data_IF_492831433825
#
_entry.id   IF_492831433825
#
_cell.length_a   1.000
_cell.length_b   1.000
_cell.length_c   1.000
_cell.angle_alpha   90.00
_cell.angle_beta   90.00
_cell.angle_gamma   90.00
#
_symmetry.space_group_name_H-M   'P 1'
#
loop_
_entity.id
_entity.type
_entity.pdbx_description
1 polymer ?
#
# COMPACT_ATOMS: atom_id res chain seq x y z
N UNK A 1 -10.67 -41.09 20.52
CA UNK A 1 -10.85 -42.19 19.34
C UNK A 1 -12.39 -42.57 18.98
N UNK A 2 -12.12 -42.48 17.13
CA UNK A 2 -11.42 -41.89 16.28
C UNK A 2 -11.72 -41.11 15.46
N UNK A 3 -11.94 -40.35 14.80
CA UNK A 3 -10.36 -40.28 13.60
C UNK A 3 -11.54 -40.13 12.06
N UNK A 4 -11.78 -38.48 12.01
CA UNK A 4 -11.97 -37.86 10.61
C UNK A 4 -10.67 -37.41 10.38
N UNK A 5 -10.03 -38.87 9.44
CA UNK A 5 -9.37 -38.33 8.60
C UNK A 5 -9.21 -39.26 7.35
N UNK A 6 -9.33 -38.36 6.48
CA UNK A 6 -9.40 -38.88 4.82
C UNK A 6 -10.62 -37.59 4.11
N UNK A 7 -10.24 -37.21 3.00
CA UNK A 7 -9.44 -36.99 1.84
C UNK A 7 -9.95 -35.88 1.28
N UNK A 8 -9.10 -34.49 1.45
CA UNK A 8 -8.92 -33.37 0.62
C UNK A 8 -7.90 -33.70 -0.79
N UNK A 9 -7.82 -34.81 -1.43
CA UNK A 9 -7.42 -35.32 -2.71
C UNK A 9 -8.33 -35.00 -4.06
N UNK A 10 -8.29 -34.00 -4.18
CA UNK A 10 -8.39 -33.87 -6.21
C UNK A 10 -9.61 -34.56 -6.79
N UNK A 11 -10.69 -35.24 -6.33
CA UNK A 11 -11.23 -36.23 -6.58
C UNK A 11 -12.66 -35.60 -6.97
N UNK A 12 -13.03 -34.79 -6.50
CA UNK A 12 -14.40 -33.99 -6.40
C UNK A 12 -14.72 -33.40 -7.84
N UNK A 13 -14.43 -33.46 -8.92
CA UNK A 13 -14.37 -33.05 -10.07
C UNK A 13 -14.91 -34.85 -10.65
N UNK A 14 -14.13 -35.63 -10.97
CA UNK A 14 -14.35 -37.07 -11.42
C UNK A 14 -15.98 -37.39 -10.73
N UNK A 15 -16.25 -37.14 -9.02
CA UNK A 15 -17.06 -37.21 -9.13
C UNK A 15 -18.38 -36.72 -9.24
N UNK A 16 -18.31 -35.42 -9.74
CA UNK A 16 -19.46 -34.43 -10.19
C UNK A 16 -19.86 -34.98 -11.61
N UNK A 17 -19.03 -35.20 -12.32
CA UNK A 17 -18.75 -36.01 -13.94
C UNK A 17 -19.47 -37.15 -13.75
N UNK A 18 -19.34 -38.07 -13.03
CA UNK A 18 -19.61 -39.25 -12.87
C UNK A 18 -21.42 -39.63 -12.22
N UNK A 19 -21.44 -38.55 -11.66
CA UNK A 19 -23.00 -37.79 -11.28
C UNK A 19 -23.73 -37.41 -11.81
N UNK A 20 -23.37 -36.74 -12.93
CA UNK A 20 -23.69 -35.92 -14.29
C UNK A 20 -23.91 -37.09 -15.26
N UNK A 21 -23.21 -38.04 -15.46
CA UNK A 21 -23.27 -39.46 -16.50
C UNK A 21 -24.51 -40.27 -15.81
N UNK A 22 -24.66 -40.36 -15.05
CA UNK A 22 -25.57 -41.47 -13.87
C UNK A 22 -27.25 -40.48 -14.29
N UNK A 23 -27.05 -39.17 -13.88
CA UNK A 23 -28.54 -38.39 -13.96
C UNK A 23 -28.82 -38.20 -15.83
N UNK A 24 -27.79 -38.53 -16.73
CA UNK A 24 -28.13 -38.77 -17.47
C UNK A 24 -28.70 -40.06 -18.62
N UNK A 25 -28.36 -40.78 -18.11
CA UNK A 25 -28.27 -42.23 -18.02
C UNK A 25 -30.02 -42.69 -17.56
N UNK A 26 -30.27 -42.06 -16.65
CA UNK A 26 -31.77 -42.32 -15.63
C UNK A 26 -32.96 -41.00 -15.67
N UNK A 27 -32.90 -40.57 -16.97
CA UNK A 27 -34.33 -39.68 -16.90
C UNK A 27 -35.64 -39.78 -15.61
N UNK A 28 -35.89 -40.97 -15.54
CA UNK A 28 -36.91 -41.13 -14.68
C UNK A 28 -36.70 -41.25 -13.43
N UNK A 29 -35.47 -40.95 -12.73
CA UNK A 29 -35.01 -41.01 -11.45
C UNK A 29 -34.73 -39.16 -11.37
N UNK A 30 -34.44 -38.39 -12.52
CA UNK A 30 -34.42 -37.04 -11.72
C UNK A 30 -35.59 -36.33 -11.68
N UNK A 31 -36.24 -36.86 -12.67
CA UNK A 31 -38.12 -36.53 -12.38
C UNK A 31 -38.85 -37.03 -11.25
N UNK A 32 -38.31 -38.28 -10.76
CA UNK A 32 -38.58 -38.54 -9.47
C UNK A 32 -37.93 -37.70 -8.36
N UNK A 33 -36.66 -37.34 -8.42
CA UNK A 33 -36.28 -36.41 -7.87
C UNK A 33 -36.71 -34.97 -7.61
N UNK A 34 -37.21 -34.72 -8.71
CA UNK A 34 -37.90 -33.24 -9.11
C UNK A 34 -39.50 -33.09 -8.35
N UNK A 35 -40.57 -34.45 -8.23
CA UNK A 35 -41.37 -34.53 -7.76
C UNK A 35 -41.37 -34.70 -6.10
N UNK A 36 -40.62 -34.20 -5.63
CA UNK A 36 -39.82 -34.25 -4.27
C UNK A 36 -40.07 -32.75 -3.94
N UNK A 37 -39.79 -32.16 -4.73
CA UNK A 37 -39.50 -30.48 -4.40
C UNK A 37 -41.44 -29.78 -5.25
N UNK A 38 -41.71 -30.26 -5.37
CA UNK A 38 -42.93 -30.34 -6.23
C UNK A 38 -44.33 -30.23 -5.19
N UNK A 39 -44.07 -30.81 -3.51
CA UNK A 39 -44.62 -30.24 -2.81
C UNK A 39 -44.87 -29.38 -2.00
N UNK A 40 -45.89 -28.27 -1.92
CA UNK A 40 -45.35 -27.02 -1.17
C UNK A 40 -44.80 -27.81 0.49
N UNK A 41 -43.47 -27.20 0.53
CA UNK A 41 -43.47 -27.27 2.05
C UNK A 41 -44.64 -27.29 3.03
N UNK A 42 -44.47 -28.33 4.02
CA UNK A 42 -45.51 -28.25 5.11
C UNK A 42 -45.54 -27.05 5.50
N UNK A 43 -46.87 -26.41 5.85
CA UNK A 43 -47.12 -25.40 6.78
C UNK A 43 -46.19 -24.99 7.92
N UNK A 44 -45.60 -24.08 8.41
CA UNK A 44 -44.65 -24.00 8.63
C UNK A 44 -45.29 -23.49 10.36
N UNK A 45 -45.18 -24.83 11.30
CA UNK A 45 -45.56 -24.57 12.46
C UNK A 45 -45.10 -24.03 13.40
N UNK A 46 -45.45 -22.84 13.79
CA UNK A 46 -44.82 -22.29 14.40
C UNK A 46 -44.98 -22.12 15.86
N UNK A 47 -44.48 -23.24 16.48
CA UNK A 47 -44.46 -23.63 18.22
C UNK A 47 -43.60 -22.70 18.37
N UNK A 48 -44.19 -21.85 19.12
CA UNK A 48 -43.82 -20.88 20.49
C UNK A 48 -42.89 -21.62 21.76
N UNK A 49 -41.87 -21.97 21.28
CA UNK A 49 -40.10 -21.69 21.71
C UNK A 49 -39.56 -20.49 21.15
N UNK A 50 -39.71 -19.84 22.04
CA UNK A 50 -39.04 -18.42 21.81
C UNK A 50 -37.65 -18.40 22.65
N UNK A 51 -36.93 -19.46 22.42
CA UNK A 51 -35.15 -19.37 22.52
C UNK A 51 -34.74 -18.24 21.63
N UNK A 52 -35.05 -16.77 22.21
CA UNK A 52 -34.37 -15.78 21.89
C UNK A 52 -32.85 -16.12 21.37
N UNK A 53 -32.75 -16.59 20.19
CA UNK A 53 -31.42 -16.80 19.50
C UNK A 53 -30.98 -14.78 19.52
N UNK A 54 -30.99 -14.38 20.41
CA UNK A 54 -29.81 -13.07 20.93
C UNK A 54 -28.55 -13.09 20.30
N UNK A 55 -28.46 -12.70 18.98
CA UNK A 55 -27.21 -12.52 18.17
C UNK A 55 -26.37 -11.95 19.24
N UNK A 56 -25.30 -13.16 19.81
CA UNK A 56 -24.43 -12.52 20.10
C UNK A 56 -23.23 -11.06 19.98
N UNK A 57 -23.65 -10.47 20.56
CA UNK A 57 -22.92 -9.28 20.17
C UNK A 57 -21.45 -9.49 20.48
N UNK A 58 -20.70 -8.41 19.03
CA UNK A 58 -19.59 -9.18 18.76
C UNK A 58 -18.58 -8.53 20.03
N UNK A 59 -17.80 -10.08 20.64
CA UNK A 59 -17.24 -9.78 21.50
C UNK A 59 -16.00 -9.02 21.33
N UNK A 60 -16.22 -7.71 22.43
CA UNK A 60 -15.21 -6.64 21.96
C UNK A 60 -13.91 -7.22 22.02
N UNK A 61 -13.09 -7.07 21.26
CA UNK A 61 -11.25 -7.80 21.22
C UNK A 61 -11.03 -7.20 22.92
N UNK A 62 -10.22 -8.46 24.14
CA UNK A 62 -9.44 -7.65 24.96
C UNK A 62 -8.45 -6.88 24.71
N UNK A 63 -7.85 -6.08 25.52
CA UNK A 63 -6.54 -5.32 25.65
C UNK A 63 -5.37 -5.71 25.63
N UNK A 64 -4.91 -7.21 25.59
CA UNK A 64 -4.03 -7.54 25.07
C UNK A 64 -4.33 -7.96 23.72
N UNK A 65 -5.17 -8.63 23.15
CA UNK A 65 -5.40 -8.57 22.29
C UNK A 65 -5.31 -7.41 20.80
N UNK A 66 -6.10 -5.78 21.83
CA UNK A 66 -5.80 -5.34 20.68
C UNK A 66 -4.45 -4.41 20.92
N UNK A 67 -3.46 -4.51 22.28
CA UNK A 67 -2.11 -4.21 21.98
C UNK A 67 -1.60 -4.92 20.91
N UNK A 68 -1.59 -6.34 20.68
CA UNK A 68 -0.77 -7.32 19.79
C UNK A 68 -1.48 -7.04 18.79
N UNK A 69 -2.58 -6.26 18.28
CA UNK A 69 -2.60 -5.78 16.95
C UNK A 69 -2.17 -4.61 16.92
N UNK A 70 -2.33 -3.38 17.83
CA UNK A 70 -1.19 -2.22 17.56
C UNK A 70 -0.13 -2.33 17.40
N UNK A 71 0.82 -3.06 17.86
CA UNK A 71 2.27 -3.73 17.51
C UNK A 71 2.42 -4.52 16.37
N UNK A 72 1.52 -5.14 16.03
CA UNK A 72 1.75 -5.86 14.80
C UNK A 72 1.62 -4.57 13.45
N UNK A 73 0.83 -3.99 13.58
CA UNK A 73 0.50 -3.05 12.66
C UNK A 73 1.44 -1.59 12.76
N UNK A 74 2.17 -1.84 13.78
CA UNK A 74 3.38 -1.17 13.89
C UNK A 74 4.85 -1.57 13.02
N UNK A 75 4.71 -2.61 13.35
CA UNK A 75 5.42 -3.39 12.19
C UNK A 75 5.36 -3.59 10.88
N UNK A 76 4.09 -3.95 10.90
CA UNK A 76 3.29 -3.88 9.22
C UNK A 76 4.17 -2.08 8.63
N UNK A 77 3.83 -1.00 9.33
CA UNK A 77 4.25 -0.20 9.26
C UNK A 77 5.78 0.31 8.69
N UNK A 78 6.38 -0.08 9.49
CA UNK A 78 7.95 0.07 9.87
C UNK A 78 8.80 -0.91 8.70
N UNK A 79 7.99 -2.16 8.69
CA UNK A 79 8.31 -2.89 7.02
C UNK A 79 8.28 -1.92 5.97
N UNK A 80 7.54 -1.08 5.31
CA UNK A 80 7.60 -0.01 4.20
C UNK A 80 8.33 1.03 4.13
N UNK A 81 9.27 1.44 5.51
CA UNK A 81 9.77 2.24 5.54
C UNK A 81 11.31 2.10 4.49
N UNK A 82 11.90 2.94 3.94
CA UNK A 82 13.34 3.02 2.66
C UNK A 82 14.39 1.55 3.53
N UNK A 83 14.85 2.18 4.72
CA UNK A 83 16.02 1.34 5.27
C UNK A 83 15.62 -0.26 5.48
N UNK A 84 14.16 -0.45 6.25
CA UNK A 84 13.40 -2.08 6.06
C UNK A 84 13.42 -2.51 5.07
N UNK A 85 12.62 -1.41 3.65
CA UNK A 85 12.48 -2.75 2.69
C UNK A 85 14.34 -2.96 1.77
N UNK A 86 14.91 -1.77 2.16
CA UNK A 86 16.44 -2.67 1.60
C UNK A 86 17.18 -3.59 2.43
N UNK A 87 16.93 -3.36 4.03
CA UNK A 87 17.61 -4.97 4.70
C UNK A 87 16.85 -6.01 4.16
N UNK A 88 15.96 -6.39 3.91
CA UNK A 88 15.01 -7.25 3.62
C UNK A 88 15.22 -8.00 2.47
N UNK A 89 15.74 -6.82 1.48
CA UNK A 89 15.81 -7.54 -0.23
C UNK A 89 17.22 -8.02 0.19
N UNK A 90 18.25 -7.26 0.79
CA UNK A 90 19.94 -7.44 1.24
C UNK A 90 19.60 -8.99 1.71
N UNK A 91 18.39 -9.30 2.94
CA UNK A 91 18.77 -10.67 3.72
C UNK A 91 18.39 -11.57 2.31
N UNK A 92 17.34 -11.66 1.86
CA UNK A 92 17.13 -12.69 0.90
C UNK A 92 17.68 -12.92 -0.25
N UNK A 93 18.53 -12.19 -1.01
CA UNK A 93 19.43 -11.63 -1.42
C UNK A 93 20.78 -12.44 -1.33
N UNK A 94 21.21 -12.29 0.23
CA UNK A 94 22.41 -12.77 0.95
C UNK A 94 22.07 -14.46 1.31
N UNK A 95 20.35 -14.57 1.73
CA UNK A 95 20.52 -16.05 1.54
C UNK A 95 20.54 -17.03 0.45
N UNK A 96 20.28 -16.01 -1.06
CA UNK A 96 20.17 -16.75 -1.84
C UNK A 96 21.65 -17.08 -2.75
N UNK A 97 22.12 -15.73 -2.26
CA UNK A 97 24.13 -16.31 -2.45
C UNK A 97 24.77 -17.33 -1.39
N UNK A 98 24.06 -17.67 -0.48
CA UNK A 98 24.30 -18.52 0.30
C UNK A 98 24.24 -20.16 -0.25
N UNK A 99 22.89 -19.64 -0.87
CA UNK A 99 22.38 -21.80 -0.64
C UNK A 99 23.63 -21.62 -2.66
N UNK A 100 23.40 -20.93 -3.32
CA UNK A 100 23.80 -20.63 -4.56
C UNK A 100 25.92 -21.27 -4.31
N UNK A 101 26.09 -21.04 -2.83
CA UNK A 101 27.65 -21.15 -2.81
C UNK A 101 27.51 -22.75 -2.54
N UNK A 102 26.48 -23.04 -1.44
CA UNK A 102 26.51 -24.61 -0.95
C UNK A 102 26.61 -25.30 -1.67
N UNK A 103 25.15 -24.87 -2.90
CA UNK A 103 24.84 -26.07 -3.86
C UNK A 103 26.01 -26.04 -5.07
N UNK A 104 26.73 -25.37 -4.75
CA UNK A 104 28.73 -25.16 -5.97
C UNK A 104 27.93 -24.36 -7.41
N UNK A 105 26.83 -24.29 -7.74
CA UNK A 105 25.97 -23.22 -8.68
C UNK A 105 27.05 -21.79 -9.23
N UNK A 106 27.02 -21.48 -8.02
CA UNK A 106 28.07 -19.84 -7.74
C UNK A 106 28.89 -19.70 -6.47
N UNK A 107 30.48 -19.69 -6.44
CA UNK A 107 31.54 -19.90 -5.69
C UNK A 107 31.65 -18.97 -5.37
N UNK A 108 31.43 -18.01 -4.17
CA UNK A 108 31.79 -17.05 -3.30
C UNK A 108 33.14 -16.73 -3.30
N UNK A 109 33.94 -15.74 -3.70
CA UNK A 109 35.42 -15.70 -3.58
C UNK A 109 36.43 -15.61 -2.27
N UNK A 110 37.06 -16.20 -2.10
CA UNK A 110 37.62 -16.52 -0.60
C UNK A 110 37.43 -14.99 -0.25
N UNK A 111 37.48 -14.83 1.29
CA UNK A 111 37.32 -13.96 2.27
C UNK A 111 36.09 -12.34 1.83
N UNK A 112 35.31 -13.00 0.72
CA UNK A 112 34.59 -12.03 0.29
C UNK A 112 32.98 -12.32 1.49
N UNK A 113 32.56 -11.42 2.28
CA UNK A 113 30.62 -11.35 2.80
C UNK A 113 30.11 -11.42 1.92
N UNK A 114 29.06 -12.45 1.87
CA UNK A 114 28.27 -12.45 1.60
C UNK A 114 26.85 -11.29 1.72
N UNK A 115 26.61 -10.80 2.76
CA UNK A 115 25.96 -9.65 2.95
C UNK A 115 26.31 -8.73 2.19
N UNK A 116 27.77 -8.19 2.12
CA UNK A 116 28.32 -6.87 1.26
C UNK A 116 28.29 -6.96 0.05
N UNK A 117 28.09 -8.18 -0.30
CA UNK A 117 27.57 -8.27 -2.27
C UNK A 117 26.04 -8.76 -2.08
N UNK A 118 25.78 -8.77 -1.54
CA UNK A 118 23.72 -8.57 -1.47
C UNK A 118 23.43 -7.32 -1.41
N UNK A 119 24.05 -6.88 -0.41
CA UNK A 119 24.50 -5.15 -0.05
C UNK A 119 24.44 -4.53 -1.34
N UNK A 120 25.78 -4.33 -2.27
CA UNK A 120 26.16 -3.83 -2.99
C UNK A 120 25.22 -4.23 -4.68
N UNK A 121 25.05 -5.52 -4.58
CA UNK A 121 23.81 -5.56 -5.96
C UNK A 121 22.76 -4.80 -5.46
N UNK A 122 21.83 -4.87 -4.14
CA UNK A 122 20.43 -4.62 -4.47
C UNK A 122 20.55 -3.03 -4.14
N UNK A 123 22.01 -2.28 -4.04
CA UNK A 123 21.68 -1.14 -3.63
C UNK A 123 22.29 -0.38 -5.47
N UNK A 124 22.74 -1.62 -6.37
CA UNK A 124 22.89 -1.46 -7.57
C UNK A 124 21.46 -1.24 -8.42
N UNK A 125 20.41 -2.00 -7.71
CA UNK A 125 19.47 -1.81 -8.27
C UNK A 125 18.69 -0.68 -8.10
N UNK A 126 18.85 -0.07 -6.89
CA UNK A 126 18.43 0.68 -6.66
C UNK A 126 18.62 2.16 -7.01
N UNK A 127 19.87 2.26 -7.71
CA UNK A 127 20.54 3.25 -8.44
C UNK A 127 20.19 3.39 -9.62
N UNK A 128 20.07 2.05 -10.48
CA UNK A 128 19.20 2.11 -11.54
C UNK A 128 18.05 2.41 -11.74
N UNK A 129 17.16 2.13 -10.82
CA UNK A 129 15.93 2.21 -10.88
C UNK A 129 15.50 4.03 -10.50
N UNK A 130 16.54 4.41 -9.86
CA UNK A 130 16.82 6.04 -9.72
C UNK A 130 15.83 6.17 -8.35
N UNK A 131 15.77 5.12 -7.28
CA UNK A 131 15.51 5.02 -6.11
C UNK A 131 16.55 5.51 -5.31
N UNK A 132 17.62 5.22 -4.87
CA UNK A 132 18.75 5.42 -4.04
C UNK A 132 18.81 7.01 -4.16
N UNK A 133 19.38 7.77 -3.36
CA UNK A 133 19.54 9.08 -2.80
C UNK A 133 21.15 9.25 -2.72
N UNK A 134 21.43 9.91 -2.99
CA UNK A 134 23.24 10.54 -2.71
C UNK A 134 23.28 10.50 -1.48
N UNK A 135 22.52 11.28 -0.51
CA UNK A 135 22.45 11.21 0.54
C UNK A 135 22.20 10.31 1.56
N UNK A 136 21.91 9.44 1.39
CA UNK A 136 21.36 8.20 2.18
C UNK A 136 22.99 7.47 1.95
N UNK A 137 23.27 6.99 3.34
CA UNK A 137 24.28 6.12 3.36
C UNK A 137 24.12 4.95 3.07
N UNK A 138 25.19 3.69 3.84
CA UNK A 138 25.40 2.48 3.04
C UNK A 138 23.62 1.63 3.18
N UNK A 139 22.79 2.23 4.01
CA UNK A 139 21.75 1.66 4.88
C UNK A 139 20.51 2.06 4.05
N UNK A 140 20.32 3.33 3.48
CA UNK A 140 19.34 3.75 2.95
C UNK A 140 18.42 4.29 4.00
N UNK A 141 19.16 5.10 5.32
CA UNK A 141 18.33 5.71 6.62
C UNK A 141 17.61 7.14 5.29
N UNK A 142 16.25 7.03 5.81
CA UNK A 142 15.68 8.28 5.45
C UNK A 142 14.08 8.01 5.07
N UNK A 143 13.42 8.53 4.24
CA UNK A 143 12.69 9.18 3.95
C UNK A 143 12.62 8.71 2.50
N UNK A 144 11.53 8.27 1.68
CA UNK A 144 11.31 8.12 0.50
C UNK A 144 11.78 9.50 -0.23
N UNK A 145 12.35 9.34 -2.14
CA UNK A 145 12.47 10.20 -2.43
C UNK A 145 10.45 10.89 -3.27
N UNK A 146 10.06 9.96 -3.20
CA UNK A 146 8.20 10.55 -3.78
C UNK A 146 7.45 11.58 -1.69
N UNK A 147 7.89 11.14 -0.87
CA UNK A 147 7.82 11.57 0.67
C UNK A 147 8.04 13.19 0.40
N UNK A 148 8.80 13.99 -0.29
CA UNK A 148 8.75 15.36 -0.09
C UNK A 148 8.39 15.61 -0.67
N UNK A 149 7.28 17.16 -0.73
CA UNK A 149 6.67 17.85 -1.73
C UNK A 149 7.91 18.34 -3.01
N UNK A 150 7.44 18.15 -4.19
CA UNK A 150 8.37 18.66 -5.56
C UNK A 150 8.69 20.32 -5.08
N UNK A 151 7.80 21.52 -4.77
CA UNK A 151 7.41 22.69 -4.63
C UNK A 151 9.23 22.83 -4.10
N UNK A 152 9.51 22.38 -2.59
CA UNK A 152 10.58 22.49 -1.50
C UNK A 152 12.22 21.75 -2.31
N UNK A 153 11.82 21.18 -3.45
CA UNK A 153 13.02 20.66 -3.86
C UNK A 153 14.13 21.51 -5.79
N UNK A 154 12.42 22.20 -5.61
CA UNK A 154 12.50 23.63 -7.16
C UNK A 154 13.28 24.46 -6.54
N UNK A 155 13.00 24.75 -5.49
CA UNK A 155 13.45 26.45 -4.93
C UNK A 155 15.11 25.91 -4.37
N UNK A 156 15.57 24.97 -3.66
CA UNK A 156 16.69 24.32 -3.84
C UNK A 156 17.83 24.33 -4.93
N UNK A 157 17.24 23.88 -6.22
CA UNK A 157 17.75 23.67 -7.60
C UNK A 157 18.16 24.94 -8.16
N UNK A 158 16.74 26.09 -7.95
CA UNK A 158 17.11 27.17 -8.45
C UNK A 158 18.21 28.03 -7.14
N UNK A 159 18.15 27.47 -6.21
CA UNK A 159 19.65 28.33 -5.17
C UNK A 159 20.74 27.67 -5.65
N UNK A 160 20.68 26.24 -5.89
CA UNK A 160 21.95 25.89 -6.69
C UNK A 160 22.36 26.35 -7.49
N UNK A 161 21.47 26.39 -8.56
CA UNK A 161 21.81 26.75 -10.04
C UNK A 161 22.44 28.05 -9.75
N UNK A 162 21.81 29.45 -8.94
CA UNK A 162 22.38 30.54 -8.69
C UNK A 162 23.13 30.46 -8.07
N UNK A 163 23.91 29.67 -6.96
CA UNK A 163 24.95 29.15 -6.26
C UNK A 163 26.29 28.76 -7.33
N UNK A 164 26.16 27.74 -8.46
CA UNK A 164 26.88 27.55 -9.56
C UNK A 164 27.61 28.49 -10.33
N UNK A 165 26.61 29.27 -10.65
CA UNK A 165 26.72 30.27 -11.68
C UNK A 165 27.76 31.72 -10.46
N UNK A 166 27.22 31.52 -9.01
CA UNK A 166 28.44 32.88 -8.41
C UNK A 166 29.83 32.00 -7.78
N UNK A 167 31.39 31.87 -8.36
CA UNK A 167 32.15 32.00 -7.65
C UNK A 167 32.70 32.79 -6.70
N UNK A 168 33.29 32.01 -5.40
CA UNK A 168 33.58 32.59 -4.44
C UNK A 168 34.50 33.34 -4.38
N UNK A 169 34.57 34.51 -4.89
CA UNK A 169 36.09 35.74 -4.48
C UNK A 169 35.79 36.30 -3.80
N UNK A 170 36.95 36.45 -2.24
CA UNK A 170 36.73 37.74 -1.57
C UNK A 170 36.87 39.11 -2.09
N UNK A 171 36.32 40.23 -1.42
CA UNK A 171 36.28 41.20 -1.59
C UNK A 171 36.29 42.09 -2.45
N UNK A 172 35.66 42.71 -2.97
CA UNK A 172 35.46 44.39 -3.25
C UNK A 172 34.29 44.94 -3.16
N UNK A 173 34.14 46.21 -2.55
CA UNK A 173 32.77 47.06 -2.43
C UNK A 173 32.74 47.78 -4.35
N UNK A 174 31.94 46.79 -4.66
CA UNK A 174 31.62 47.64 -5.89
C UNK A 174 30.37 47.87 -6.48
N UNK A 175 29.64 49.15 -7.02
CA UNK A 175 28.36 49.38 -7.04
C UNK A 175 27.58 48.19 -7.82
N UNK A 176 26.77 47.87 -7.46
CA UNK A 176 25.50 46.98 -7.87
C UNK A 176 25.41 47.12 -9.86
N UNK A 177 25.80 46.50 -10.60
CA UNK A 177 25.17 46.92 -12.34
C UNK A 177 23.39 46.48 -12.00
N UNK A 178 23.11 47.40 -13.06
CA UNK A 178 21.71 47.73 -13.14
C UNK A 178 21.65 46.12 -13.69
N UNK A 179 20.49 45.50 -13.14
CA UNK A 179 20.07 43.82 -13.59
C UNK A 179 19.55 44.34 -14.89
N UNK A 180 19.97 43.56 -16.19
CA UNK A 180 20.07 43.46 -17.15
C UNK A 180 18.25 42.99 -17.27
N UNK A 181 17.28 43.39 -18.39
CA UNK A 181 16.24 41.97 -18.53
C UNK A 181 16.81 41.10 -18.95
N UNK A 182 16.18 40.13 -17.96
CA UNK A 182 16.23 38.24 -18.42
C UNK A 182 15.54 38.30 -20.08
N UNK A 183 16.82 37.73 -20.58
CA UNK A 183 16.47 36.99 -21.82
C UNK A 183 15.65 35.90 -21.65
N UNK A 184 14.05 36.35 -22.85
CA UNK A 184 13.67 34.99 -22.85
C UNK A 184 14.36 33.73 -23.35
N UNK A 185 14.03 32.67 -22.20
CA UNK A 185 14.37 31.42 -22.45
C UNK A 185 14.24 30.70 -23.62
N UNK A 186 15.29 30.83 -23.99
CA UNK A 186 15.33 29.53 -25.61
C UNK A 186 14.36 28.37 -25.25
N UNK A 187 13.81 27.95 -26.60
CA UNK A 187 12.64 27.03 -26.39
C UNK A 187 13.28 25.73 -25.96
N UNK A 188 14.56 25.85 -26.52
CA UNK A 188 15.54 24.52 -26.30
C UNK A 188 15.81 24.11 -24.09
N UNK A 189 15.84 25.90 -23.97
CA UNK A 189 15.96 25.47 -22.25
C UNK A 189 14.63 25.01 -21.88
N UNK A 190 13.59 25.51 -22.45
CA UNK A 190 12.07 24.99 -21.85
C UNK A 190 12.21 23.71 -21.77
N UNK A 191 12.30 23.14 -22.80
CA UNK A 191 12.36 21.71 -23.21
C UNK A 191 13.54 20.77 -22.82
N UNK A 192 14.26 21.33 -22.49
CA UNK A 192 15.16 20.43 -20.95
C UNK A 192 14.87 20.77 -19.84
N UNK A 193 13.75 21.70 -19.47
CA UNK A 193 13.73 22.23 -17.57
C UNK A 193 12.17 21.07 -17.90
N UNK A 194 11.33 21.01 -18.56
CA UNK A 194 10.29 20.31 -18.66
C UNK A 194 10.49 18.99 -18.69
N UNK A 195 11.84 17.85 -19.41
CA UNK A 195 12.34 16.94 -19.67
C UNK A 195 12.44 16.65 -18.15
N UNK A 196 13.94 17.50 -17.81
CA UNK A 196 14.92 17.08 -16.11
C UNK A 196 13.47 17.51 -15.11
N UNK A 197 12.20 17.36 -15.55
CA UNK A 197 11.14 17.52 -14.27
C UNK A 197 10.52 15.95 -14.32
N UNK A 198 10.03 15.36 -15.57
CA UNK A 198 9.53 14.68 -15.99
C UNK A 198 10.52 13.54 -15.30
N UNK A 199 11.99 13.50 -15.69
CA UNK A 199 12.82 12.35 -15.11
C UNK A 199 12.83 12.29 -13.73
N UNK A 200 12.44 13.47 -13.00
CA UNK A 200 12.88 13.91 -11.15
C UNK A 200 11.47 13.00 -10.54
N UNK A 201 10.31 13.39 -11.47
CA UNK A 201 8.78 13.34 -11.30
C UNK A 201 8.87 11.24 -11.49
N UNK A 202 9.64 10.48 -12.54
CA UNK A 202 9.76 9.00 -12.75
C UNK A 202 10.47 8.32 -11.32
N UNK A 203 11.46 9.15 -11.49
CA UNK A 203 12.74 8.52 -9.93
C UNK A 203 12.09 9.03 -8.92
N UNK A 204 11.22 10.03 -8.58
CA UNK A 204 9.79 10.02 -7.18
C UNK A 204 9.43 8.53 -7.21
N UNK A 205 8.56 8.57 -8.59
CA UNK A 205 7.38 7.71 -8.70
C UNK A 205 7.97 6.20 -8.78
N UNK A 206 9.31 5.70 -8.98
CA UNK A 206 9.82 4.54 -8.92
C UNK A 206 9.65 3.77 -7.90
N UNK A 207 9.95 4.86 -6.50
CA UNK A 207 9.81 4.25 -5.16
C UNK A 207 8.35 4.09 -4.28
N UNK A 208 7.23 4.22 -5.08
CA UNK A 208 5.64 3.86 -5.04
C UNK A 208 5.87 2.46 -5.00
N UNK A 209 5.06 1.53 -4.78
CA UNK A 209 4.74 0.37 -4.17
C UNK A 209 3.82 -0.21 -5.50
N UNK A 210 3.56 0.44 -6.15
CA UNK A 210 3.17 -0.21 -7.58
C UNK A 210 4.43 -0.26 -8.44
N UNK A 211 5.44 0.76 -8.65
CA UNK A 211 6.31 0.92 -9.65
C UNK A 211 7.69 -0.05 -9.08
N UNK A 212 7.24 -0.11 -7.96
CA UNK A 212 8.66 -1.55 -7.24
C UNK A 212 8.10 -2.75 -7.17
N UNK A 213 7.01 -3.09 -6.92
CA UNK A 213 6.21 -4.00 -7.71
C UNK A 213 5.90 -4.63 -8.70
N UNK A 214 6.03 -3.92 -10.04
CA UNK A 214 5.77 -3.80 -11.10
C UNK A 214 7.51 -4.59 -11.44
N UNK A 215 8.06 -3.78 -11.43
CA UNK A 215 9.95 -3.93 -11.59
C UNK A 215 10.23 -5.30 -10.47
N UNK A 216 10.04 -5.32 -9.26
CA UNK A 216 10.46 -6.91 -9.01
C UNK A 216 9.32 -8.66 -9.44
N UNK A 217 8.26 -7.98 -10.19
CA UNK A 217 7.61 -9.12 -10.88
C UNK A 217 9.06 -9.41 -11.92
N UNK A 218 9.38 -8.43 -13.14
CA UNK A 218 10.22 -8.57 -14.10
C UNK A 218 11.26 -9.22 -13.59
N UNK A 219 12.18 -8.51 -12.43
CA UNK A 219 13.12 -9.66 -11.84
C UNK A 219 12.74 -10.90 -11.61
N UNK A 220 11.55 -11.43 -10.70
CA UNK A 220 11.14 -12.65 -10.40
C UNK A 220 10.51 -13.77 -11.74
N UNK A 221 10.65 -13.04 -12.61
CA UNK A 221 10.24 -13.54 -14.29
C UNK A 221 11.46 -13.86 -14.54
N UNK A 222 12.30 -13.10 -14.92
CA UNK A 222 13.42 -13.75 -15.63
C UNK A 222 14.20 -14.45 -14.48
N UNK A 223 14.45 -14.24 -13.36
CA UNK A 223 14.54 -15.84 -12.57
C UNK A 223 13.96 -16.92 -12.84
N UNK A 224 12.67 -17.17 -12.88
CA UNK A 224 12.07 -18.31 -13.14
C UNK A 224 12.33 -18.71 -14.42
N UNK A 225 12.20 -17.92 -15.26
CA UNK A 225 13.08 -18.27 -17.09
C UNK A 225 14.35 -18.84 -16.71
N UNK A 226 15.35 -18.47 -15.94
CA UNK A 226 16.56 -18.91 -16.10
C UNK A 226 16.62 -20.24 -15.18
N UNK A 227 15.81 -20.29 -14.26
CA UNK A 227 15.88 -21.91 -13.75
C UNK A 227 15.15 -22.77 -14.36
N UNK A 228 13.97 -21.90 -15.07
CA UNK A 228 13.20 -23.29 -15.87
C UNK A 228 14.39 -24.06 -17.36
N UNK A 229 15.41 -22.63 -17.65
CA UNK A 229 16.40 -23.61 -19.05
C UNK A 229 17.13 -24.41 -18.57
N UNK A 230 17.60 -24.39 -17.16
CA UNK A 230 17.67 -25.94 -16.79
C UNK A 230 17.63 -26.77 -16.47
N UNK A 231 16.15 -26.68 -16.22
CA UNK A 231 15.32 -27.98 -15.62
C UNK A 231 14.78 -28.46 -16.65
N UNK A 232 15.48 -29.73 -17.57
CA UNK A 232 14.46 -30.09 -19.10
C UNK A 232 13.10 -31.03 -18.46
N UNK A 233 12.01 -30.47 -18.02
CA UNK A 233 11.25 -31.47 -18.05
C UNK A 233 10.28 -30.76 -17.64
N UNK A 234 10.01 -29.89 -16.22
CA UNK A 234 9.10 -29.48 -15.45
C UNK A 234 7.48 -28.31 -16.37
N UNK A 235 6.85 -28.91 -16.44
CA UNK A 235 5.12 -28.42 -16.73
C UNK A 235 5.88 -26.69 -16.62
N UNK A 236 4.82 -26.56 -18.16
CA UNK A 236 4.88 -24.82 -18.82
C UNK A 236 3.86 -24.01 -17.62
N UNK A 237 3.70 -23.73 -16.28
CA UNK A 237 3.12 -23.29 -15.63
C UNK A 237 3.27 -21.94 -15.60
N UNK A 238 2.42 -21.00 -15.91
CA UNK A 238 2.40 -19.72 -16.71
C UNK A 238 3.46 -18.66 -15.35
N UNK A 239 4.46 -18.39 -16.23
CA UNK A 239 5.68 -17.88 -15.71
C UNK A 239 4.88 -16.44 -15.12
N UNK A 240 3.74 -15.95 -15.26
CA UNK A 240 3.58 -14.30 -14.93
C UNK A 240 3.08 -14.73 -13.58
N UNK A 241 2.11 -15.96 -13.50
CA UNK A 241 1.03 -15.85 -12.39
C UNK A 241 2.17 -16.82 -11.47
N UNK A 242 3.37 -17.18 -11.97
CA UNK A 242 4.26 -17.92 -10.07
C UNK A 242 4.90 -16.74 -9.87
N UNK A 243 5.56 -15.76 -10.85
CA UNK A 243 6.01 -14.39 -10.62
C UNK A 243 5.31 -13.51 -9.80
N UNK A 244 3.87 -13.52 -9.57
CA UNK A 244 3.16 -12.75 -9.24
C UNK A 244 2.60 -12.78 -8.09
N UNK A 245 2.58 -14.25 -8.01
CA UNK A 245 2.34 -15.12 -6.79
C UNK A 245 3.63 -15.36 -5.57
N UNK A 246 4.69 -15.15 -6.09
CA UNK A 246 5.64 -15.52 -5.49
C UNK A 246 6.01 -13.99 -4.78
N UNK A 247 5.97 -13.37 -5.53
CA UNK A 247 6.21 -11.96 -5.15
C UNK A 247 5.17 -11.44 -4.09
N UNK A 248 3.72 -11.68 -4.41
CA UNK A 248 2.75 -11.22 -3.39
C UNK A 248 2.98 -12.13 -1.72
N UNK A 249 3.49 -13.06 -2.11
CA UNK A 249 3.68 -13.72 -0.97
C UNK A 249 4.28 -13.68 0.07
N UNK A 250 5.44 -13.10 -1.00
CA UNK A 250 7.01 -12.40 0.03
C UNK A 250 6.42 -10.80 0.90
N UNK A 251 5.61 -9.90 -0.04
CA UNK A 251 5.34 -8.94 0.55
C UNK A 251 4.20 -8.94 1.51
N UNK A 252 3.52 -9.86 1.49
CA UNK A 252 2.72 -10.82 2.70
C UNK A 252 3.16 -10.72 3.66
N UNK A 253 4.38 -11.26 3.73
CA UNK A 253 4.91 -12.21 4.97
C UNK A 253 6.07 -11.23 5.51
N UNK A 254 6.31 -10.02 4.40
CA UNK A 254 7.11 -8.94 4.79
C UNK A 254 6.13 -7.77 5.52
N UNK A 255 4.57 -8.01 5.91
CA UNK A 255 3.77 -7.28 6.28
C UNK A 255 3.63 -6.08 5.27
N UNK A 256 4.10 -6.12 3.72
CA UNK A 256 4.23 -4.56 3.06
C UNK A 256 2.85 -4.95 2.20
N UNK A 257 2.27 -5.98 2.13
CA UNK A 257 1.53 -5.56 1.06
C UNK A 257 -0.32 -5.51 2.33
N UNK A 258 -0.51 -4.04 1.60
CA UNK A 258 -1.80 -3.72 2.23
C UNK A 258 -2.82 -4.66 1.62
N UNK A 259 -3.96 -4.80 2.38
CA UNK A 259 -5.06 -5.61 2.32
C UNK A 259 -6.44 -5.03 1.11
N UNK A 260 -6.23 -3.70 1.72
CA UNK A 260 -6.97 -2.77 0.58
C UNK A 260 -6.94 -2.96 -0.63
N UNK A 261 -5.64 -3.07 -1.39
CA UNK A 261 -4.94 -3.15 -2.49
C UNK A 261 -5.42 -4.44 -3.70
N UNK A 262 -6.26 -5.40 -3.18
CA UNK A 262 -6.99 -6.21 -3.90
C UNK A 262 -5.94 -7.16 -4.61
N UNK A 263 -6.03 -6.71 -5.63
CA UNK A 263 -4.76 -7.92 -7.05
C UNK A 263 -3.25 -6.84 -6.98
N UNK A 264 -3.60 -5.46 -7.05
CA UNK A 264 -2.44 -4.94 -7.31
C UNK A 264 -2.14 -3.84 -6.30
N UNK A 265 -0.86 -3.95 -5.66
CA UNK A 265 -0.70 -2.31 -4.89
C UNK A 265 -0.93 -1.13 -5.39
N UNK A 266 -1.92 -0.50 -4.39
CA UNK A 266 -1.66 1.12 -4.57
C UNK A 266 -0.53 1.80 -4.54
N UNK A 267 -0.46 3.52 -4.82
CA UNK A 267 0.36 4.44 -4.74
C UNK A 267 1.12 4.61 -3.35
N UNK A 268 0.78 3.97 -2.17
CA UNK A 268 1.03 4.86 -1.24
C UNK A 268 1.18 3.84 -0.17
N UNK A 269 2.77 3.85 0.79
CA UNK A 269 3.25 2.83 1.49
C UNK A 269 2.15 2.98 2.80
N UNK A 270 2.21 1.68 3.51
CA UNK A 270 1.62 1.93 4.47
C UNK A 270 1.73 3.17 5.90
N UNK A 271 3.45 3.38 5.75
CA UNK A 271 3.83 4.08 6.92
C UNK A 271 3.55 5.75 6.36
N UNK A 272 2.84 5.69 5.00
CA UNK A 272 2.06 7.03 4.76
C UNK A 272 0.62 7.11 5.10
N UNK A 273 0.12 6.40 5.75
CA UNK A 273 -1.45 6.46 6.09
C UNK A 273 -0.93 6.65 7.59
N UNK A 274 -2.15 7.20 8.29
CA UNK A 274 -2.04 7.39 9.51
C UNK A 274 -2.17 6.34 10.31
N UNK A 275 -1.76 6.32 11.55
CA UNK A 275 -1.60 4.85 12.35
C UNK A 275 -2.87 5.01 13.04
N UNK A 276 -4.03 6.42 13.39
CA UNK A 276 -4.70 6.26 13.76
C UNK A 276 -6.14 5.79 12.75
N UNK A 277 -6.02 6.04 11.82
CA UNK A 277 -7.02 5.60 10.67
C UNK A 277 -7.17 4.11 11.08
N UNK A 278 -5.38 3.68 10.77
CA UNK A 278 -5.35 2.31 9.86
C UNK A 278 -5.83 1.46 11.42
N UNK A 279 -5.72 2.08 12.42
CA UNK A 279 -6.51 1.48 13.86
C UNK A 279 -7.32 1.32 14.01
N UNK A 280 -8.48 2.29 13.82
CA UNK A 280 -9.98 2.38 14.08
C UNK A 280 -10.75 1.54 12.91
N UNK A 281 -9.83 1.58 11.55
CA UNK A 281 -10.62 0.69 10.49
C UNK A 281 -10.65 -0.89 10.91
N UNK A 282 -9.31 -1.49 11.47
CA UNK A 282 -9.07 -2.17 11.64
C UNK A 282 -10.01 -2.92 13.30
N UNK A 283 -9.91 -2.21 14.32
CA UNK A 283 -10.50 -2.87 15.14
C UNK A 283 -12.12 -2.35 15.63
N UNK A 284 -12.47 -1.57 14.45
CA UNK A 284 -13.56 -0.74 14.60
C UNK A 284 -13.46 0.37 15.74
N UNK A 285 -14.77 1.56 16.05
CA UNK A 285 -14.72 1.88 16.95
C UNK A 285 -14.68 1.63 18.12
N UNK A 286 -13.89 2.00 19.24
CA UNK A 286 -14.34 1.83 20.83
C UNK A 286 -15.76 1.90 21.18
N UNK A 287 -16.64 0.98 21.71
CA UNK A 287 -17.53 1.02 22.73
C UNK A 287 -17.97 2.32 23.26
N UNK A 288 -18.12 3.33 22.56
CA UNK A 288 -18.59 4.83 23.91
C UNK A 288 -18.88 4.23 24.94
N UNK A 289 -18.14 4.18 26.08
CA UNK A 289 -18.66 3.62 27.53
C UNK A 289 -19.96 4.05 27.59
N UNK A 290 -20.70 3.34 28.14
CA UNK A 290 -22.59 3.15 27.81
C UNK A 290 -22.46 4.80 29.13
N UNK A 291 -23.17 5.83 28.87
CA UNK A 291 -23.28 6.52 29.90
C UNK A 291 -23.71 5.69 31.42
N UNK A 292 -23.09 6.13 32.15
CA UNK A 292 -23.70 5.16 33.32
C UNK A 292 -25.24 5.98 33.52
N UNK A 293 -26.01 5.16 33.84
CA UNK A 293 -27.11 5.13 33.47
C UNK A 293 -27.45 5.85 35.01
N UNK A 294 -27.99 6.92 34.97
CA UNK A 294 -28.03 8.06 36.20
C UNK A 294 -29.05 6.97 36.61
N UNK A 295 -29.17 6.25 37.87
CA UNK A 295 -30.21 5.55 38.61
C UNK A 295 -31.44 6.86 39.44
N UNK A 296 -32.47 6.67 38.27
CA UNK A 296 -33.56 7.42 38.93
C UNK A 296 -34.16 6.57 39.81
N UNK A 297 -33.99 7.42 40.95
CA UNK A 297 -34.76 6.97 41.95
C UNK A 297 -35.13 8.43 42.77
N UNK A 298 -36.74 8.67 42.54
CA UNK A 298 -37.44 9.52 43.03
C UNK A 298 -37.06 9.95 44.37
N UNK A 299 -37.36 11.48 44.52
CA UNK A 299 -38.12 12.33 44.92
C UNK A 299 -38.12 13.68 44.98
N UNK A 300 -39.54 14.45 44.92
CA UNK A 300 -40.31 15.95 45.07
C UNK A 300 -38.99 17.04 44.39
N UNK A 301 -40.14 18.01 44.17
CA UNK A 301 -40.28 19.56 43.43
C UNK A 301 -39.37 20.42 44.44
N UNK A 302 -38.82 21.06 43.86
CA UNK A 302 -38.49 22.17 44.32
C UNK A 302 -38.19 23.63 42.96
N UNK A 303 -38.88 24.60 43.50
CA UNK A 303 -39.08 25.55 42.47
C UNK A 303 -37.90 26.31 42.60
N UNK A 304 -37.34 26.81 42.07
CA UNK A 304 -37.48 28.52 42.10
C UNK A 304 -35.59 28.66 40.13
N UNK A 305 -36.05 29.40 39.21
CA UNK A 305 -36.17 30.31 38.54
C UNK A 305 -34.35 30.59 39.17
N UNK A 306 -34.26 31.05 37.68
CA UNK A 306 -33.26 32.50 37.07
C UNK A 306 -32.81 31.90 35.72
N UNK A 307 -33.09 32.03 34.47
CA UNK A 307 -33.52 32.97 33.32
C UNK A 307 -32.19 33.82 33.88
N UNK A 308 -31.08 33.42 32.55
CA UNK A 308 -30.74 34.85 31.67
C UNK A 308 -30.00 33.84 30.61
N UNK A 309 -29.63 34.66 29.27
CA UNK A 309 -30.03 34.23 28.27
C UNK A 309 -28.20 34.67 27.65
N UNK A 310 -28.18 33.39 26.15
CA UNK A 310 -26.73 33.54 25.78
C UNK A 310 -26.27 35.01 25.08
N UNK A 311 -24.81 35.11 24.94
CA UNK A 311 -24.68 36.79 24.42
C UNK A 311 -24.42 35.95 22.81
N UNK A 312 -24.96 36.80 21.95
CA UNK A 312 -25.40 36.94 20.62
C UNK A 312 -23.81 37.87 20.61
N UNK A 313 -22.93 37.17 19.67
CA UNK A 313 -21.62 38.24 19.22
C UNK A 313 -21.79 38.28 17.82
N UNK A 314 -22.04 39.44 17.45
CA UNK A 314 -22.21 40.00 15.77
C UNK A 314 -21.11 40.18 14.76
N UNK A 315 -21.83 39.61 13.74
CA UNK A 315 -21.04 40.23 12.33
C UNK A 315 -19.44 40.70 12.00
N UNK A 316 -19.29 40.26 11.42
CA UNK A 316 -18.26 40.71 10.37
C UNK A 316 -18.57 40.63 8.80
N UNK A 317 -19.16 41.43 8.57
CA UNK A 317 -19.37 41.65 7.09
C UNK A 317 -18.12 42.01 6.45
N UNK A 318 -17.54 41.40 5.44
CA UNK A 318 -16.65 41.86 4.36
C UNK A 318 -16.73 41.79 3.15
N UNK A 319 -17.41 42.77 2.54
CA UNK A 319 -17.62 43.13 0.94
C UNK A 319 -16.44 44.20 0.32
N UNK A 320 -15.54 43.33 -0.62
CA UNK A 320 -14.84 44.09 -1.84
C UNK A 320 -13.99 42.68 -2.40
N UNK A 321 -13.70 42.96 -3.78
CA UNK A 321 -14.67 44.09 -4.71
C UNK A 321 -14.39 42.98 -5.97
N UNK A 322 -15.43 43.22 -7.02
CA UNK A 322 -15.34 42.90 -7.88
C UNK A 322 -14.27 43.39 -9.27
N UNK A 323 -13.93 42.82 -9.91
CA UNK A 323 -12.80 43.19 -11.08
C UNK A 323 -13.54 42.81 -12.51
N UNK A 324 -13.60 43.64 -13.65
CA UNK A 324 -14.30 43.85 -14.39
C UNK A 324 -14.13 42.45 -15.66
N UNK A 325 -14.82 42.50 -16.89
CA UNK A 325 -14.54 41.36 -17.74
C UNK A 325 -13.72 41.71 -18.92
N UNK A 326 -12.68 40.48 -19.06
CA UNK A 326 -11.87 41.08 -20.45
C UNK A 326 -12.95 40.83 -21.54
N UNK A 327 -12.58 41.77 -22.51
CA UNK A 327 -13.13 41.92 -23.95
C UNK A 327 -13.06 40.98 -25.04
N UNK A 328 -13.59 40.49 -26.07
CA UNK A 328 -13.31 39.42 -27.24
C UNK A 328 -12.84 40.74 -27.99
N UNK A 329 -11.68 40.30 -28.68
CA UNK A 329 -11.62 41.10 -30.13
C UNK A 329 -11.05 39.96 -30.92
N UNK A 330 -12.07 39.46 -32.09
CA UNK A 330 -11.63 38.63 -33.08
C UNK A 330 -11.44 39.65 -34.25
N UNK A 331 -10.37 39.57 -35.15
CA UNK A 331 -10.54 40.43 -36.20
C UNK A 331 -8.94 39.66 -37.39
N UNK A 332 -9.79 38.79 -38.25
CA UNK A 332 -8.61 38.71 -39.25
C UNK A 332 -9.00 40.23 -40.37
N UNK A 333 -8.22 39.92 -41.57
CA UNK A 333 -7.94 39.91 -43.05
C UNK A 333 -6.97 39.21 -43.21
#
# INVERSE_FOLDING_TARGET
>A
MAGFADTLRGNGLARAHRALAELEADPHQLNRERQRFSHSPPAYTSNLSGGTTRSASPISPSEESRKQRRMQLAGEREASIPYNQFEQQVEVERKRIWDADLNGSHRIPAGSDPYMIATEMIKKRWIEQGIWKDNWNTFAFGRWKHEKPLEMESEAELEKDLETESSPLLFSSVPKPKSEPRQPKSDEEKRQTVERRAVREREREASRPYHQFVYQISQERERIQAESANDEGAHTTDINTRAYENLLNTWTKRGLWNKKWGVLPGMSWKHEQPFEEMLGEEMGDDPVPANPLVNDSHDAPAIRLFRSPPVQSDLFLNASQQGPPAVIASAEP
#
